data_IF_786602073639
#
_entry.id   IF_786602073639
#
_cell.length_a   1.000
_cell.length_b   1.000
_cell.length_c   1.000
_cell.angle_alpha   90.00
_cell.angle_beta   90.00
_cell.angle_gamma   90.00
#
_symmetry.space_group_name_H-M   'P 1'
#
loop_
_entity.id
_entity.type
_entity.pdbx_description
1 polymer ?
#
# COMPACT_ATOMS: atom_id res chain seq x y z
N UNK A 1 -19.18 -26.53 -40.04
CA UNK A 1 -20.21 -26.81 -38.68
C UNK A 1 -19.10 -27.19 -37.54
N UNK A 2 -19.26 -25.94 -36.38
CA UNK A 2 -17.86 -25.79 -35.84
C UNK A 2 -17.71 -26.69 -34.64
N UNK A 3 -15.92 -27.15 -34.56
CA UNK A 3 -15.55 -28.20 -33.71
C UNK A 3 -14.90 -27.00 -32.41
N UNK A 4 -15.16 -26.27 -32.60
CA UNK A 4 -14.19 -25.08 -32.01
C UNK A 4 -14.82 -24.67 -30.29
N UNK A 5 -16.28 -24.81 -30.24
CA UNK A 5 -16.61 -24.37 -28.82
C UNK A 5 -16.59 -25.37 -27.75
N UNK A 6 -16.14 -26.95 -28.09
CA UNK A 6 -15.99 -28.07 -27.24
C UNK A 6 -14.52 -28.01 -26.26
N UNK A 7 -13.98 -27.49 -26.55
CA UNK A 7 -12.42 -27.44 -25.76
C UNK A 7 -12.26 -26.53 -25.34
N UNK A 8 -13.26 -25.20 -25.24
CA UNK A 8 -13.03 -24.07 -23.97
C UNK A 8 -13.75 -24.74 -22.56
N UNK A 9 -15.20 -25.53 -23.21
CA UNK A 9 -15.74 -26.17 -22.12
C UNK A 9 -14.44 -26.98 -21.13
N UNK A 10 -13.94 -27.59 -21.32
CA UNK A 10 -13.07 -28.32 -20.43
C UNK A 10 -11.87 -28.27 -20.28
N UNK A 11 -11.59 -27.05 -20.31
CA UNK A 11 -10.31 -26.23 -19.74
C UNK A 11 -11.16 -25.22 -18.66
N UNK A 12 -11.85 -25.77 -18.25
CA UNK A 12 -12.62 -24.71 -16.70
C UNK A 12 -12.54 -25.73 -15.69
N UNK A 13 -12.57 -27.10 -15.63
CA UNK A 13 -12.33 -27.98 -14.51
C UNK A 13 -10.94 -28.46 -13.54
N UNK A 14 -9.79 -27.92 -14.58
CA UNK A 14 -8.50 -28.22 -13.80
C UNK A 14 -8.35 -26.66 -12.66
N UNK A 15 -8.76 -26.94 -11.86
CA UNK A 15 -8.42 -26.16 -10.57
C UNK A 15 -6.74 -26.25 -10.59
N UNK A 16 -6.03 -25.29 -11.07
CA UNK A 16 -4.67 -25.65 -11.63
C UNK A 16 -4.09 -25.20 -9.56
N UNK A 17 -3.36 -26.40 -9.39
CA UNK A 17 -2.61 -26.31 -8.41
C UNK A 17 -2.28 -25.00 -7.19
N UNK A 18 -1.81 -24.09 -8.24
CA UNK A 18 -1.39 -22.38 -8.18
C UNK A 18 -2.43 -21.59 -7.61
N UNK A 19 -4.06 -22.28 -7.81
CA UNK A 19 -5.25 -21.70 -7.50
C UNK A 19 -5.55 -22.09 -5.82
N UNK A 20 -5.12 -23.29 -5.83
CA UNK A 20 -5.32 -23.91 -4.38
C UNK A 20 -4.31 -23.36 -3.35
N UNK A 21 -3.16 -23.49 -3.53
CA UNK A 21 -2.14 -23.08 -2.92
C UNK A 21 -2.37 -21.12 -2.81
N UNK A 22 -2.79 -20.68 -3.56
CA UNK A 22 -3.37 -18.90 -3.15
C UNK A 22 -4.66 -18.95 -2.29
N UNK A 23 -5.67 -19.48 -2.59
CA UNK A 23 -6.30 -19.94 -1.58
C UNK A 23 -5.97 -20.43 -0.03
N UNK A 24 -5.24 -21.15 -0.03
CA UNK A 24 -4.60 -22.07 1.49
C UNK A 24 -3.85 -21.09 1.84
N UNK A 25 -3.55 -19.69 1.01
CA UNK A 25 -2.05 -18.57 1.47
C UNK A 25 -3.66 -17.90 1.85
N UNK A 26 -4.35 -17.58 1.15
CA UNK A 26 -5.30 -16.33 1.55
C UNK A 26 -5.94 -16.81 2.95
N UNK A 27 -6.49 -18.26 3.43
CA UNK A 27 -7.22 -18.65 4.70
C UNK A 27 -5.91 -18.30 5.69
N UNK A 28 -4.86 -18.70 5.70
CA UNK A 28 -3.83 -19.06 6.49
C UNK A 28 -2.81 -17.85 6.98
N UNK A 29 -3.59 -16.93 5.97
CA UNK A 29 -3.29 -15.31 6.28
C UNK A 29 -3.74 -14.65 7.40
N UNK A 30 -5.27 -15.59 7.72
CA UNK A 30 -6.23 -14.76 8.73
C UNK A 30 -5.57 -15.42 10.50
N UNK A 31 -4.69 -16.12 10.19
CA UNK A 31 -4.35 -16.62 11.14
C UNK A 31 -2.51 -16.34 11.65
N UNK A 32 -2.13 -15.93 10.68
CA UNK A 32 -0.93 -15.53 10.56
C UNK A 32 -0.59 -13.77 10.59
N UNK A 33 0.41 -13.43 11.25
CA UNK A 33 0.36 -12.04 11.42
C UNK A 33 0.89 -11.43 10.25
N UNK A 34 0.33 -9.93 10.41
CA UNK A 34 0.24 -9.22 9.08
C UNK A 34 1.67 -9.19 7.98
N UNK A 35 2.60 -9.11 8.97
CA UNK A 35 4.18 -9.03 8.69
C UNK A 35 4.44 -10.39 7.63
N UNK A 36 4.12 -11.38 8.46
CA UNK A 36 4.70 -12.51 7.96
C UNK A 36 3.44 -13.15 6.68
N UNK A 37 2.22 -12.23 6.52
CA UNK A 37 1.55 -12.95 5.23
C UNK A 37 2.28 -11.52 4.09
N UNK A 38 2.51 -10.86 4.34
CA UNK A 38 3.12 -9.87 3.21
C UNK A 38 4.41 -10.51 2.72
N UNK A 39 5.43 -11.02 3.74
CA UNK A 39 6.59 -11.67 2.81
C UNK A 39 5.94 -12.78 2.43
N UNK A 40 4.82 -13.29 2.79
CA UNK A 40 4.10 -14.95 1.80
C UNK A 40 3.58 -14.68 0.45
N UNK A 41 3.30 -13.47 0.49
CA UNK A 41 2.30 -12.87 -0.39
C UNK A 41 3.47 -12.37 -1.29
N UNK A 42 4.43 -11.66 -1.29
CA UNK A 42 5.71 -11.15 -2.54
C UNK A 42 6.11 -12.40 -2.71
N UNK A 43 6.89 -13.25 -1.63
CA UNK A 43 7.10 -14.28 -2.33
C UNK A 43 6.15 -15.86 -2.92
N UNK A 44 5.13 -15.56 -2.91
CA UNK A 44 4.05 -16.30 -3.43
C UNK A 44 3.81 -15.21 -5.18
N UNK A 45 3.98 -13.76 -5.40
CA UNK A 45 3.74 -13.56 -6.29
C UNK A 45 5.37 -13.26 -7.21
N UNK A 46 6.19 -13.18 -6.86
CA UNK A 46 7.19 -13.67 -7.41
C UNK A 46 7.95 -14.64 -8.20
N UNK A 47 7.66 -15.75 -6.95
CA UNK A 47 7.72 -17.28 -7.46
C UNK A 47 6.53 -17.76 -8.45
N UNK A 48 5.69 -17.88 -7.98
CA UNK A 48 4.19 -18.48 -9.04
C UNK A 48 3.13 -17.16 -9.66
N UNK A 49 3.49 -16.12 -9.26
CA UNK A 49 2.39 -14.99 -10.28
C UNK A 49 1.51 -15.09 -9.45
N UNK A 50 0.42 -13.91 -9.97
CA UNK A 50 -1.16 -14.15 -9.42
C UNK A 50 -2.13 -14.77 -10.54
N UNK A 51 -2.50 -15.58 -9.64
CA UNK A 51 -3.30 -16.48 -10.58
C UNK A 51 -4.77 -15.66 -10.78
N UNK A 52 -5.04 -14.79 -10.25
CA UNK A 52 -6.23 -14.06 -10.12
C UNK A 52 -6.17 -12.15 -10.43
N UNK A 53 -5.07 -11.75 -11.10
CA UNK A 53 -4.92 -11.05 -11.16
C UNK A 53 -5.77 -9.44 -11.06
N UNK A 54 -7.00 -9.67 -11.83
CA UNK A 54 -8.48 -8.42 -12.22
C UNK A 54 -9.13 -8.86 -11.04
N UNK A 55 -9.53 -10.03 -10.33
CA UNK A 55 -10.09 -10.38 -9.30
C UNK A 55 -9.36 -9.77 -7.63
N UNK A 56 -8.48 -10.17 -7.95
CA UNK A 56 -7.72 -10.20 -6.58
C UNK A 56 -7.20 -8.04 -6.69
N UNK A 57 -7.32 -7.46 -7.72
CA UNK A 57 -6.75 -6.06 -7.85
C UNK A 57 -8.20 -5.70 -7.62
N UNK A 58 -9.58 -6.22 -7.95
CA UNK A 58 -10.65 -5.86 -7.07
C UNK A 58 -11.71 -5.67 -6.13
N UNK A 59 -10.86 -6.78 -5.26
CA UNK A 59 -10.93 -7.45 -4.52
C UNK A 59 -10.63 -6.83 -3.01
N UNK A 60 -9.12 -6.55 -3.02
CA UNK A 60 -8.33 -5.95 -2.81
C UNK A 60 -8.69 -4.25 -2.62
N UNK A 61 -8.95 -3.61 -3.71
CA UNK A 61 -9.71 -2.10 -3.08
C UNK A 61 -10.85 -2.44 -2.32
N UNK A 62 -11.63 -3.10 -2.72
CA UNK A 62 -13.17 -2.69 -1.94
C UNK A 62 -12.77 -3.41 -0.50
N UNK A 63 -12.11 -4.36 -0.62
CA UNK A 63 -11.51 -4.77 1.25
C UNK A 63 -11.06 -3.54 1.92
N UNK A 64 -10.34 -3.08 1.15
CA UNK A 64 -9.21 -1.77 1.97
C UNK A 64 -10.44 -0.64 2.03
N UNK A 65 -11.61 -0.53 0.79
CA UNK A 65 -12.09 0.22 1.46
C UNK A 65 -13.29 0.24 2.84
N UNK A 66 -13.80 -1.26 2.56
CA UNK A 66 -14.62 -1.59 3.95
C UNK A 66 -13.75 -1.92 5.34
N UNK A 67 -12.50 -2.02 4.82
CA UNK A 67 -11.49 -1.83 6.19
C UNK A 67 -11.41 -0.59 7.11
N UNK A 68 -11.33 0.85 5.57
CA UNK A 68 -10.78 2.28 6.48
C UNK A 68 -12.56 2.88 6.79
N UNK A 69 -13.65 2.26 6.18
CA UNK A 69 -14.65 2.76 6.26
C UNK A 69 -14.90 2.16 8.34
N UNK A 70 -14.64 0.87 8.34
CA UNK A 70 -14.92 0.34 9.79
C UNK A 70 -14.03 0.89 10.94
N UNK A 71 -12.77 1.24 10.31
CA UNK A 71 -11.87 1.99 11.06
C UNK A 71 -12.85 3.31 11.71
N UNK A 72 -12.97 3.98 10.24
CA UNK A 72 -13.74 5.36 11.04
C UNK A 72 -15.13 5.19 11.79
N UNK A 73 -15.54 4.04 11.52
CA UNK A 73 -16.22 3.83 13.11
C UNK A 73 -16.48 3.40 14.33
N UNK A 74 -15.13 3.02 14.48
CA UNK A 74 -14.31 2.61 15.64
C UNK A 74 -13.70 3.86 16.07
N UNK A 75 -13.42 5.00 15.85
CA UNK A 75 -13.09 6.30 15.92
C UNK A 75 -14.18 7.41 16.75
N UNK A 76 -13.27 7.77 17.89
CA UNK A 76 -14.58 9.01 18.67
C UNK A 76 -14.10 9.62 17.85
N UNK A 77 -15.33 10.28 17.57
CA UNK A 77 -15.77 11.48 16.49
C UNK A 77 -15.34 13.07 17.42
N UNK A 78 -15.57 13.04 18.17
CA UNK A 78 -14.65 13.93 19.08
C UNK A 78 -13.82 14.52 18.78
N UNK A 79 -12.31 13.62 19.49
CA UNK A 79 -11.37 13.32 19.26
C UNK A 79 -10.76 13.34 17.89
N UNK A 80 -11.64 12.85 16.75
CA UNK A 80 -11.02 12.83 15.29
C UNK A 80 -11.21 14.06 14.92
N UNK A 81 -12.58 14.96 15.12
CA UNK A 81 -12.55 16.11 15.21
C UNK A 81 -11.28 17.39 15.91
N UNK A 82 -10.90 17.29 16.71
CA UNK A 82 -9.79 17.71 17.31
C UNK A 82 -8.75 17.74 16.69
N UNK A 83 -8.31 16.60 16.60
CA UNK A 83 -7.01 16.57 15.78
C UNK A 83 -7.21 16.57 14.51
N UNK A 84 -8.19 16.90 13.43
CA UNK A 84 -8.46 17.32 12.50
C UNK A 84 -8.17 18.74 12.14
N UNK A 85 -8.73 18.84 13.59
CA UNK A 85 -8.60 20.81 13.23
C UNK A 85 -7.06 21.15 13.61
N UNK A 86 -6.18 20.10 14.69
CA UNK A 86 -4.81 20.91 14.54
C UNK A 86 -3.98 19.81 14.14
N UNK A 87 -4.18 19.31 13.01
CA UNK A 87 -3.14 18.30 12.10
C UNK A 87 -4.07 19.04 10.70
N UNK A 88 -4.50 19.90 10.37
CA UNK A 88 -5.27 20.39 9.35
C UNK A 88 -4.11 21.46 8.00
N UNK A 89 -3.42 21.92 9.57
CA UNK A 89 -2.30 22.63 8.73
C UNK A 89 -1.14 22.42 8.13
N UNK A 90 -0.83 21.51 9.28
CA UNK A 90 0.42 20.44 9.11
C UNK A 90 0.50 19.33 7.94
N UNK A 91 -0.73 19.27 7.94
CA UNK A 91 -1.12 18.14 6.66
C UNK A 91 -0.88 18.81 5.33
N UNK A 92 -1.59 20.43 4.94
CA UNK A 92 -1.44 21.12 4.11
C UNK A 92 -0.11 21.38 3.52
N UNK A 93 1.06 21.91 4.49
CA UNK A 93 1.97 22.47 4.86
C UNK A 93 3.25 21.36 4.39
N UNK A 94 2.72 19.63 4.87
CA UNK A 94 3.47 18.58 4.49
C UNK A 94 3.07 18.23 3.23
N UNK A 95 2.16 18.38 2.66
CA UNK A 95 1.72 18.02 1.06
C UNK A 95 2.41 18.67 -0.19
N UNK A 96 2.38 19.97 0.39
CA UNK A 96 2.90 21.28 -0.78
C UNK A 96 4.18 20.74 -0.28
N UNK A 97 5.18 20.91 0.75
CA UNK A 97 6.47 20.31 0.87
C UNK A 97 6.90 19.23 0.22
N UNK A 98 6.37 18.28 0.32
CA UNK A 98 6.77 16.87 -0.17
C UNK A 98 6.28 16.97 -1.62
N UNK A 99 5.57 17.56 -2.18
CA UNK A 99 5.13 17.75 -3.77
C UNK A 99 6.38 18.48 -4.68
N UNK A 100 6.75 19.93 -3.75
CA UNK A 100 7.79 21.01 -4.36
C UNK A 100 8.97 19.70 -4.42
N UNK A 101 9.63 19.15 -2.88
CA UNK A 101 10.87 18.62 -2.68
C UNK A 101 10.86 17.86 -3.93
N UNK A 102 9.67 17.03 -4.13
CA UNK A 102 9.61 15.51 -5.21
C UNK A 102 9.96 15.87 -6.59
N UNK A 103 9.17 17.11 -6.68
CA UNK A 103 9.57 17.74 -8.02
C UNK A 103 10.79 18.17 -8.53
N UNK A 104 11.26 18.99 -7.40
CA UNK A 104 13.03 19.14 -7.70
C UNK A 104 13.70 18.50 -7.28
N UNK A 105 13.61 17.43 -6.56
CA UNK A 105 14.69 16.29 -6.42
C UNK A 105 14.60 15.51 -7.67
N UNK A 106 13.01 15.41 -8.30
CA UNK A 106 12.90 14.68 -9.46
C UNK A 106 13.93 15.39 -10.55
N UNK A 107 13.89 16.64 -10.90
CA UNK A 107 14.43 17.35 -11.88
C UNK A 107 15.84 17.34 -11.49
N UNK A 108 16.64 17.53 -10.34
CA UNK A 108 17.64 17.59 -10.02
C UNK A 108 18.57 15.79 -10.45
N UNK A 109 17.61 14.63 -10.33
CA UNK A 109 18.27 13.57 -10.74
C UNK A 109 17.94 13.17 -12.13
N UNK A 110 17.37 14.14 -13.32
CA UNK A 110 16.93 13.81 -14.38
C UNK A 110 15.80 12.75 -14.70
N UNK A 111 14.45 12.82 -13.20
CA UNK A 111 14.00 11.68 -13.87
C UNK A 111 12.49 12.30 -14.80
N UNK A 112 11.97 11.55 -15.49
CA UNK A 112 10.74 11.91 -16.32
C UNK A 112 9.61 13.09 -15.55
N UNK A 113 9.68 14.04 -16.01
CA UNK A 113 8.45 14.80 -15.52
C UNK A 113 7.42 14.07 -14.87
N UNK A 114 6.62 13.66 -15.81
CA UNK A 114 5.07 12.28 -15.20
C UNK A 114 5.75 11.95 -14.37
N UNK A 115 6.81 10.90 -14.60
CA UNK A 115 7.32 9.80 -13.22
C UNK A 115 7.50 10.48 -12.18
N UNK A 116 8.57 11.89 -12.12
CA UNK A 116 8.52 12.57 -10.54
C UNK A 116 7.29 12.87 -9.85
N UNK A 117 5.99 13.58 -10.81
CA UNK A 117 4.76 14.26 -10.57
C UNK A 117 3.76 13.21 -9.78
N UNK A 118 4.21 11.31 -10.51
CA UNK A 118 3.53 10.23 -10.14
C UNK A 118 3.49 10.00 -8.58
N UNK A 119 5.23 10.01 -8.70
CA UNK A 119 5.88 9.73 -7.33
C UNK A 119 5.56 10.53 -6.52
N UNK A 120 5.85 12.25 -6.41
CA UNK A 120 5.52 12.54 -5.38
C UNK A 120 4.03 12.67 -5.30
N UNK A 121 3.34 12.71 -6.05
CA UNK A 121 2.01 12.71 -5.64
C UNK A 121 1.52 11.35 -4.66
N UNK A 122 1.64 10.42 -5.15
CA UNK A 122 1.80 9.13 -4.61
C UNK A 122 2.78 9.31 -3.13
N UNK A 123 3.42 9.26 -2.87
CA UNK A 123 4.44 10.17 -1.36
C UNK A 123 4.10 10.92 -0.81
N UNK A 124 3.28 12.09 -1.34
CA UNK A 124 2.34 12.97 -0.38
C UNK A 124 1.19 12.75 0.01
N UNK A 125 0.55 12.06 -0.48
CA UNK A 125 -0.81 11.88 0.05
C UNK A 125 -0.91 10.22 0.38
N UNK A 126 -1.57 9.30 -0.28
CA UNK A 126 -1.97 8.08 -0.05
C UNK A 126 -1.21 6.57 -0.76
N UNK A 127 0.02 6.42 -1.78
CA UNK A 127 0.34 5.63 -3.06
C UNK A 127 0.08 5.47 -3.71
N UNK A 128 -0.37 4.46 -4.13
CA UNK A 128 -0.43 4.19 -5.09
C UNK A 128 -2.19 4.44 -5.54
N UNK A 129 -3.08 4.61 -4.55
CA UNK A 129 -4.53 5.56 -5.29
C UNK A 129 -4.56 6.62 -5.72
N UNK A 130 -3.18 7.55 -5.14
CA UNK A 130 -2.86 8.65 -6.02
C UNK A 130 -2.39 9.04 -6.72
N UNK A 131 -1.50 7.81 -7.35
CA UNK A 131 -0.94 7.39 -8.52
C UNK A 131 -2.05 7.72 -9.43
N UNK A 132 -3.07 6.35 -9.49
CA UNK A 132 -4.05 6.11 -9.57
C UNK A 132 -4.81 7.20 -10.57
N UNK A 133 -5.07 8.35 -9.75
CA UNK A 133 -6.20 9.44 -9.95
C UNK A 133 -5.21 10.36 -10.78
N UNK A 134 -3.84 10.42 -10.20
CA UNK A 134 -3.13 11.56 -10.81
C UNK A 134 -2.70 11.21 -12.28
N UNK A 135 -2.63 9.71 -12.77
CA UNK A 135 -1.84 9.06 -13.90
C UNK A 135 -2.81 9.71 -15.09
N UNK A 136 -4.08 9.24 -14.91
CA UNK A 136 -4.72 10.19 -16.34
C UNK A 136 -5.29 11.42 -16.34
N UNK A 137 -4.97 12.20 -15.69
CA UNK A 137 -5.11 13.24 -15.48
C UNK A 137 -3.77 14.36 -16.03
N UNK A 138 -2.35 13.84 -16.09
CA UNK A 138 -1.47 14.07 -16.68
C UNK A 138 -0.92 13.31 -18.20
N UNK A 139 -2.16 12.62 -18.27
CA UNK A 139 -1.45 11.78 -19.48
C UNK A 139 -0.75 10.77 -19.58
N UNK A 140 -0.23 9.93 -18.24
CA UNK A 140 0.91 9.64 -18.03
C UNK A 140 0.35 7.70 -18.86
N UNK A 141 1.27 7.76 -19.56
CA UNK A 141 1.27 5.72 -20.22
C UNK A 141 1.34 5.31 -18.87
N UNK A 142 1.21 3.50 -19.85
CA UNK A 142 1.38 2.35 -18.44
C UNK A 142 2.32 2.01 -17.91
N UNK A 143 3.75 2.34 -18.71
CA UNK A 143 4.90 2.22 -17.86
C UNK A 143 5.26 3.15 -17.42
N UNK A 144 4.76 4.40 -17.58
CA UNK A 144 5.12 5.66 -16.33
C UNK A 144 4.05 5.23 -15.16
N UNK A 145 2.73 5.18 -15.10
CA UNK A 145 2.42 4.57 -14.20
C UNK A 145 3.03 2.93 -13.52
N UNK A 146 2.92 2.31 -14.26
CA UNK A 146 3.34 0.94 -13.62
C UNK A 146 5.32 1.13 -12.46
N UNK A 147 5.56 1.87 -13.59
CA UNK A 147 7.29 1.95 -12.69
C UNK A 147 6.58 3.03 -11.41
N UNK A 148 5.79 3.82 -11.71
CA UNK A 148 5.64 4.95 -10.14
C UNK A 148 5.34 3.91 -8.92
N UNK A 149 4.22 3.35 -9.36
CA UNK A 149 3.41 1.97 -8.34
C UNK A 149 4.69 1.54 -8.46
N UNK A 150 5.45 0.70 -8.92
CA UNK A 150 6.38 0.23 -8.21
C UNK A 150 7.62 0.42 -7.46
N UNK A 151 7.58 1.81 -7.50
CA UNK A 151 8.92 2.34 -6.52
C UNK A 151 7.96 2.76 -5.37
N UNK A 152 6.92 3.58 -5.08
CA UNK A 152 6.26 3.52 -3.94
C UNK A 152 6.06 2.32 -3.21
N UNK A 153 5.62 1.38 -4.04
CA UNK A 153 5.21 -0.33 -3.46
C UNK A 153 6.73 -0.65 -2.67
N UNK A 154 7.88 -0.62 -3.57
CA UNK A 154 9.42 -0.63 -2.72
C UNK A 154 9.27 0.00 -1.65
N UNK A 155 9.30 0.97 -1.99
CA UNK A 155 9.69 2.37 -0.79
C UNK A 155 8.78 2.12 0.62
N UNK A 156 7.52 1.65 0.11
CA UNK A 156 6.63 1.39 1.21
C UNK A 156 7.21 -0.14 2.41
N UNK A 157 7.47 -1.01 1.30
CA UNK A 157 7.99 -2.34 2.10
C UNK A 157 9.36 -2.11 2.66
N UNK A 158 10.14 -1.08 2.05
CA UNK A 158 11.30 -0.89 2.42
C UNK A 158 11.13 -0.47 3.89
N UNK A 159 10.33 0.75 4.24
CA UNK A 159 9.97 1.40 5.57
C UNK A 159 9.00 0.65 6.42
N UNK A 160 8.19 -0.15 5.81
CA UNK A 160 7.45 -1.32 6.98
C UNK A 160 8.55 -2.10 7.91
N UNK A 161 9.86 -2.53 7.38
CA UNK A 161 10.91 -3.45 7.98
C UNK A 161 11.68 -1.88 8.76
N UNK A 162 12.23 -1.00 8.06
CA UNK A 162 13.22 0.20 8.68
C UNK A 162 13.15 1.11 9.96
N UNK A 163 11.69 1.29 9.59
CA UNK A 163 10.71 2.27 10.42
C UNK A 163 11.05 1.91 12.31
N UNK A 164 9.98 0.35 11.98
CA UNK A 164 9.83 -0.30 13.75
C UNK A 164 11.22 -0.27 14.06
N UNK A 165 12.27 -0.72 13.31
CA UNK A 165 13.56 -0.84 14.14
C UNK A 165 14.46 0.27 14.82
N UNK A 166 14.27 1.16 13.23
CA UNK A 166 14.51 2.86 13.63
C UNK A 166 13.98 3.40 15.19
N UNK A 167 12.90 3.13 15.17
CA UNK A 167 12.01 3.91 16.08
C UNK A 167 11.84 3.12 17.67
N UNK A 168 12.35 1.73 17.45
CA UNK A 168 12.98 1.22 18.57
C UNK A 168 14.06 1.59 19.61
N UNK A 169 14.92 1.56 18.41
CA UNK A 169 16.34 2.08 18.37
C UNK A 169 16.40 3.63 19.12
N UNK A 170 15.74 4.51 18.56
CA UNK A 170 15.52 6.24 19.21
C UNK A 170 14.77 6.29 20.47
N UNK A 171 14.33 4.42 20.99
CA UNK A 171 13.70 4.86 22.27
C UNK A 171 12.11 5.39 21.65
N UNK A 172 11.43 5.82 21.08
CA UNK A 172 10.25 6.01 20.87
C UNK A 172 9.10 5.61 21.78
N UNK A 173 8.15 6.30 22.02
CA UNK A 173 7.12 5.76 22.67
C UNK A 173 5.78 5.47 21.73
N UNK A 174 4.99 4.32 22.01
CA UNK A 174 3.59 4.32 21.38
C UNK A 174 3.56 4.98 20.00
N UNK A 175 3.10 6.56 20.84
CA UNK A 175 2.54 7.55 20.93
C UNK A 175 3.21 8.60 19.35
N UNK A 176 4.69 8.77 20.15
CA UNK A 176 5.27 9.23 18.93
C UNK A 176 6.04 8.78 17.97
N UNK A 177 6.01 6.99 17.69
CA UNK A 177 6.51 6.49 16.99
C UNK A 177 4.99 6.47 15.70
N UNK A 178 3.69 6.31 16.64
CA UNK A 178 2.80 6.69 15.66
C UNK A 178 2.30 7.56 14.86
N UNK A 179 2.49 8.83 15.42
CA UNK A 179 2.67 10.16 15.02
C UNK A 179 4.15 10.37 13.73
N UNK A 180 5.04 9.71 14.06
CA UNK A 180 6.21 9.83 13.04
C UNK A 180 5.62 9.13 11.85
N UNK A 181 5.51 7.83 12.08
CA UNK A 181 4.77 6.87 11.34
C UNK A 181 4.21 7.17 9.94
N UNK A 182 3.59 7.54 11.09
CA UNK A 182 2.04 8.26 9.74
C UNK A 182 2.67 9.41 8.82
N UNK A 183 3.19 10.33 9.35
CA UNK A 183 3.82 11.28 8.70
C UNK A 183 5.34 11.08 7.62
N UNK A 184 6.04 10.18 8.03
CA UNK A 184 6.86 9.01 7.15
C UNK A 184 6.33 8.47 5.94
N UNK A 185 5.70 7.47 6.54
CA UNK A 185 5.13 6.11 5.65
C UNK A 185 3.51 6.94 5.53
N UNK A 186 3.53 7.95 4.32
CA UNK A 186 1.82 7.85 3.20
C UNK A 186 1.37 7.00 3.10
N UNK A 187 1.42 5.87 3.49
CA UNK A 187 0.38 4.98 3.15
C UNK A 187 -0.03 3.87 4.65
N UNK A 188 -1.59 4.35 4.61
CA UNK A 188 -2.41 4.11 6.04
C UNK A 188 -1.99 2.40 6.21
N UNK A 189 -2.49 1.55 5.12
CA UNK A 189 -1.87 0.06 6.09
C UNK A 189 -0.73 0.21 6.36
N UNK A 190 0.40 0.46 5.55
CA UNK A 190 1.90 0.05 6.13
C UNK A 190 2.30 0.93 7.88
N UNK A 191 1.43 2.01 7.92
CA UNK A 191 1.24 2.87 9.35
C UNK A 191 0.82 1.68 10.35
N UNK A 192 -0.43 1.30 9.89
CA UNK A 192 -1.07 0.50 11.21
C UNK A 192 -0.15 -0.77 11.50
N UNK A 193 0.27 -1.36 9.94
CA UNK A 193 1.22 -2.70 10.24
C UNK A 193 2.53 -2.14 11.11
N UNK A 194 3.43 -1.40 10.68
CA UNK A 194 4.40 -0.93 11.28
C UNK A 194 4.35 -0.52 12.88
N UNK A 195 3.25 0.28 13.53
CA UNK A 195 2.51 0.50 15.16
C UNK A 195 2.02 -0.69 15.20
N UNK A 196 1.58 -2.11 14.79
CA UNK A 196 1.08 -3.16 15.40
C UNK A 196 2.00 -3.99 15.78
N UNK A 197 3.53 -4.05 14.99
CA UNK A 197 4.35 -4.32 14.58
C UNK A 197 5.72 -4.11 16.37
N UNK A 198 5.85 -2.69 16.57
CA UNK A 198 6.03 -2.02 17.63
C UNK A 198 5.56 -2.59 18.87
N UNK A 199 4.32 -2.36 19.10
CA UNK A 199 3.30 -3.00 19.97
C UNK A 199 3.64 -4.21 20.20
N UNK A 200 3.59 -5.31 19.50
CA UNK A 200 3.90 -6.37 19.96
C UNK A 200 5.40 -6.77 20.70
N UNK A 201 6.49 -6.25 20.29
CA UNK A 201 7.51 -6.03 20.88
C UNK A 201 7.59 -5.60 22.85
N UNK A 202 7.21 -5.13 22.91
CA UNK A 202 6.71 -3.81 23.84
C UNK A 202 5.58 -4.91 25.18
N UNK A 203 4.99 -5.71 24.41
CA UNK A 203 4.14 -6.67 25.24
C UNK A 203 4.70 -8.26 25.76
N UNK A 204 6.09 -8.34 25.33
CA UNK A 204 6.96 -9.45 25.58
C UNK A 204 8.19 -9.16 26.24
#
# INVERSE_FOLDING_TARGET
MKPLQLTKSMQSAKLNWRQILFAGLLIGSLFCSPVVTLFAGILFALTLGNPFPVWSKKASKKLLQYCVVGLGFGMNFHESLAAGREGMTFTVVSVVTVMIVGVVLGRLLRIDRKNSYLISSGTAICGGSAIAAVAPVIDADENQTSLSLATIFILNAVALFVFPVIGHWLGMGQTQFGTWAAIAIHDTSSVAVSYTHLRAHETS
#
